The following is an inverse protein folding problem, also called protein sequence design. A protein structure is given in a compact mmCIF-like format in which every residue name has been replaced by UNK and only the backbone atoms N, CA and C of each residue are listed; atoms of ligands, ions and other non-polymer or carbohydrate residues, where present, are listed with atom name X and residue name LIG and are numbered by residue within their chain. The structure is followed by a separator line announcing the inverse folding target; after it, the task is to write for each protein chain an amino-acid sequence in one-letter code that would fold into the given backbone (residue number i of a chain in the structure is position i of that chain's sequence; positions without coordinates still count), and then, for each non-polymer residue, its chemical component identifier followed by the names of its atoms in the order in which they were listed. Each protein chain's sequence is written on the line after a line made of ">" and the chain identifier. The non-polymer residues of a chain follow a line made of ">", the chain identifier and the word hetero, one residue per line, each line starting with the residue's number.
data_IF_949147340633
#
_entry.id   IF_949147340633
#
_cell.length_a   1.000
_cell.length_b   1.000
_cell.length_c   1.000
_cell.angle_alpha   90.00
_cell.angle_beta   90.00
_cell.angle_gamma   90.00
#
_symmetry.space_group_name_H-M   'P 1'
#
loop_
_entity.id
_entity.type
_entity.pdbx_description
1 polymer ?
#
# COMPACT_ATOMS: atom_id res chain seq x y z
N UNK A 1 -19.80 -47.47 -38.84
CA UNK A 1 -18.46 -47.12 -39.63
C UNK A 1 -18.32 -45.72 -39.14
N UNK A 2 -17.37 -45.33 -37.82
CA UNK A 2 -16.56 -44.01 -37.43
C UNK A 2 -16.25 -43.26 -38.13
N UNK A 3 -16.10 -41.94 -38.44
CA UNK A 3 -15.24 -41.44 -39.30
C UNK A 3 -14.67 -40.52 -38.20
N UNK A 4 -13.65 -40.53 -37.63
CA UNK A 4 -12.63 -39.89 -36.91
C UNK A 4 -11.45 -39.15 -37.51
N UNK A 5 -11.83 -38.09 -37.86
CA UNK A 5 -11.29 -37.16 -38.93
C UNK A 5 -10.75 -35.59 -38.20
N UNK A 6 -9.28 -35.25 -37.59
CA UNK A 6 -8.91 -34.06 -37.29
C UNK A 6 -9.24 -33.00 -36.32
N UNK A 7 -8.68 -32.91 -35.02
CA UNK A 7 -8.30 -32.10 -34.09
C UNK A 7 -6.42 -31.94 -34.15
N UNK A 8 -5.81 -32.44 -34.86
CA UNK A 8 -4.28 -32.16 -34.29
C UNK A 8 -4.03 -30.61 -34.99
N UNK A 9 -4.37 -30.56 -36.63
CA UNK A 9 -3.56 -29.22 -36.98
C UNK A 9 -4.18 -28.06 -36.43
N UNK A 10 -5.09 -27.71 -35.55
CA UNK A 10 -5.46 -26.78 -35.15
C UNK A 10 -4.67 -26.44 -33.83
N UNK A 11 -4.19 -27.72 -33.12
CA UNK A 11 -3.46 -27.18 -32.34
C UNK A 11 -2.33 -26.99 -31.72
N UNK A 12 -1.59 -27.00 -33.26
CA UNK A 12 -0.02 -26.65 -33.38
C UNK A 12 0.20 -25.44 -33.73
N UNK A 13 -0.84 -25.03 -34.42
CA UNK A 13 -1.56 -23.23 -34.77
C UNK A 13 -1.45 -22.18 -33.26
N UNK A 14 -2.51 -22.63 -32.40
CA UNK A 14 -2.79 -22.78 -30.98
C UNK A 14 -1.41 -22.54 -30.48
N UNK A 15 -0.77 -23.77 -30.20
CA UNK A 15 0.85 -23.39 -29.56
C UNK A 15 1.68 -22.71 -30.33
N UNK A 16 1.54 -22.63 -31.58
CA UNK A 16 2.78 -21.37 -32.15
C UNK A 16 2.32 -20.28 -31.72
N UNK A 17 1.21 -19.64 -31.56
CA UNK A 17 0.74 -18.28 -31.16
C UNK A 17 1.25 -17.88 -29.43
N UNK A 18 1.44 -19.14 -29.01
CA UNK A 18 2.03 -18.76 -27.38
C UNK A 18 3.78 -18.60 -27.89
N UNK A 19 4.23 -18.89 -28.68
CA UNK A 19 5.90 -19.09 -28.84
C UNK A 19 6.64 -17.65 -28.81
N UNK A 20 5.46 -16.62 -29.35
CA UNK A 20 5.95 -15.09 -29.62
C UNK A 20 5.56 -14.42 -28.36
N UNK A 21 4.59 -14.65 -27.43
CA UNK A 21 4.53 -13.62 -26.24
C UNK A 21 5.37 -14.65 -24.82
N UNK A 22 5.49 -15.68 -25.17
CA UNK A 22 6.56 -16.46 -24.19
C UNK A 22 7.86 -16.34 -24.60
N UNK A 23 8.32 -15.50 -25.67
CA UNK A 23 9.72 -15.44 -26.42
C UNK A 23 10.18 -13.75 -25.30
N UNK A 24 8.63 -13.05 -26.00
CA UNK A 24 9.04 -11.93 -24.93
C UNK A 24 9.05 -11.68 -23.81
N UNK A 25 8.33 -12.67 -23.07
CA UNK A 25 8.21 -12.51 -21.40
C UNK A 25 9.53 -13.10 -21.03
N UNK A 26 10.11 -14.52 -21.63
CA UNK A 26 11.54 -14.67 -21.20
C UNK A 26 12.84 -13.67 -21.57
N UNK A 27 12.60 -13.09 -22.59
CA UNK A 27 13.64 -11.89 -23.04
C UNK A 27 13.46 -11.01 -22.00
N UNK A 28 12.94 -10.38 -22.07
CA UNK A 28 12.53 -9.22 -21.24
C UNK A 28 12.31 -9.18 -19.70
N UNK A 29 12.09 -10.40 -19.51
CA UNK A 29 12.41 -10.61 -18.07
C UNK A 29 13.61 -11.34 -17.21
N UNK A 30 14.29 -12.68 -18.32
CA UNK A 30 15.02 -13.16 -17.70
C UNK A 30 16.33 -12.51 -18.44
N UNK A 31 16.92 -12.06 -19.37
CA UNK A 31 18.14 -11.34 -20.01
C UNK A 31 18.24 -9.98 -18.92
N UNK A 32 17.24 -8.80 -18.40
CA UNK A 32 17.89 -7.99 -17.73
C UNK A 32 18.14 -8.90 -16.06
N UNK A 33 17.37 -9.87 -15.83
CA UNK A 33 17.97 -9.92 -14.41
C UNK A 33 18.70 -10.68 -14.54
N UNK A 34 19.39 -11.86 -15.63
CA UNK A 34 20.31 -12.23 -15.63
C UNK A 34 21.39 -11.30 -15.88
N UNK A 35 21.39 -10.02 -16.27
CA UNK A 35 22.57 -9.13 -16.44
C UNK A 35 22.94 -8.71 -15.10
N UNK A 36 21.53 -8.28 -14.30
CA UNK A 36 21.90 -7.60 -12.89
C UNK A 36 22.29 -8.44 -12.00
N UNK A 37 22.45 -9.82 -12.18
CA UNK A 37 23.55 -11.10 -11.37
C UNK A 37 24.95 -10.80 -12.72
N UNK A 38 24.80 -11.06 -13.58
CA UNK A 38 26.19 -10.94 -13.97
C UNK A 38 26.86 -9.98 -13.53
N UNK A 39 26.27 -8.64 -13.70
CA UNK A 39 26.83 -7.33 -12.92
C UNK A 39 27.77 -7.57 -11.65
N UNK A 40 27.28 -8.13 -10.69
CA UNK A 40 27.30 -8.61 -9.14
C UNK A 40 28.85 -9.24 -9.34
N UNK A 41 29.02 -9.97 -10.35
CA UNK A 41 30.49 -10.95 -10.40
C UNK A 41 31.42 -9.91 -11.37
N UNK A 42 30.92 -9.48 -12.28
CA UNK A 42 31.73 -8.84 -13.37
C UNK A 42 32.16 -7.57 -13.08
N UNK A 43 31.91 -6.46 -12.33
CA UNK A 43 32.14 -5.47 -11.77
C UNK A 43 33.32 -5.19 -10.56
N UNK A 44 33.94 -4.11 -10.73
CA UNK A 44 34.84 -4.29 -9.88
C UNK A 44 34.09 -3.14 -8.36
N UNK A 45 33.94 -3.28 -7.22
CA UNK A 45 33.05 -2.42 -6.41
C UNK A 45 33.78 -3.13 -5.26
N UNK A 46 33.43 -2.24 -3.89
CA UNK A 46 33.61 -2.07 -2.68
C UNK A 46 32.41 -3.30 -2.11
N UNK A 47 32.62 -4.20 -1.36
CA UNK A 47 31.41 -5.01 -0.22
C UNK A 47 31.30 -4.82 0.91
N UNK A 48 30.42 -4.29 1.27
CA UNK A 48 30.56 -3.91 2.77
C UNK A 48 29.76 -4.29 3.25
N UNK A 49 29.44 -5.37 4.24
CA UNK A 49 28.79 -6.31 5.36
C UNK A 49 27.96 -5.31 5.97
N UNK A 50 28.01 -4.66 6.31
CA UNK A 50 26.81 -3.36 6.90
C UNK A 50 26.60 -2.83 6.08
N UNK A 51 26.90 -2.51 5.01
CA UNK A 51 25.98 -1.91 4.10
C UNK A 51 24.82 -3.04 2.99
N UNK A 52 25.13 -4.16 3.69
CA UNK A 52 23.87 -5.17 3.25
C UNK A 52 23.21 -5.43 4.60
N UNK A 53 23.79 -5.37 5.74
CA UNK A 53 22.98 -5.78 7.16
C UNK A 53 21.94 -4.77 7.25
N UNK A 54 22.73 -3.54 7.37
CA UNK A 54 21.69 -2.20 7.66
C UNK A 54 20.18 -1.93 7.01
N UNK A 55 20.41 -1.74 5.73
CA UNK A 55 19.14 -1.57 4.98
C UNK A 55 18.59 -2.87 5.01
N UNK A 56 19.05 -4.43 4.91
CA UNK A 56 17.76 -5.54 4.90
C UNK A 56 17.18 -5.75 6.54
N UNK A 57 17.86 -5.27 7.58
CA UNK A 57 17.55 -5.43 8.90
C UNK A 57 16.22 -4.31 8.71
N UNK A 58 16.65 -3.24 8.32
CA UNK A 58 15.59 -1.70 8.48
C UNK A 58 14.64 -2.40 7.57
N UNK A 59 14.49 -2.32 6.40
CA UNK A 59 13.34 -3.18 5.04
C UNK A 59 12.46 -4.23 6.54
N UNK A 60 13.16 -5.19 6.49
CA UNK A 60 12.33 -6.35 7.68
C UNK A 60 11.39 -5.68 8.92
N UNK A 61 12.00 -5.04 9.33
CA UNK A 61 11.54 -4.61 10.94
C UNK A 61 10.68 -3.37 10.36
N UNK A 62 11.02 -2.45 9.70
CA UNK A 62 10.42 -1.39 9.36
C UNK A 62 8.81 -2.03 8.41
N UNK A 63 8.74 -3.63 7.54
CA UNK A 63 7.89 -3.50 6.99
C UNK A 63 6.69 -4.18 7.94
N UNK A 64 7.84 -5.27 9.11
CA UNK A 64 6.75 -6.19 10.04
C UNK A 64 5.88 -4.75 11.20
N UNK A 65 6.19 -3.60 11.32
CA UNK A 65 5.82 -2.48 12.20
C UNK A 65 4.68 -2.07 11.13
N UNK A 66 4.71 -1.69 10.14
CA UNK A 66 4.22 -0.81 9.01
C UNK A 66 2.59 -2.09 8.76
N UNK A 67 2.82 -2.98 8.72
CA UNK A 67 2.03 -4.16 8.54
C UNK A 67 1.12 -4.11 10.29
N UNK A 68 1.93 -4.81 10.96
CA UNK A 68 1.21 -4.53 12.18
C UNK A 68 0.18 -3.51 12.46
N UNK A 69 0.73 -1.74 12.25
CA UNK A 69 -0.22 -0.77 12.70
C UNK A 69 -1.19 -0.75 11.67
N UNK A 70 -0.97 -1.41 10.23
CA UNK A 70 -1.73 -1.76 9.01
C UNK A 70 -3.01 -2.85 9.89
N UNK A 71 -2.77 -3.55 9.86
CA UNK A 71 -3.85 -4.55 10.76
C UNK A 71 -4.27 -4.10 12.27
N UNK A 72 -4.01 -3.02 12.94
CA UNK A 72 -4.09 -2.60 13.54
C UNK A 72 -6.12 -1.79 13.44
N UNK A 73 -5.39 -0.80 12.64
CA UNK A 73 -6.63 -0.05 11.94
C UNK A 73 -7.64 -1.01 10.95
N UNK A 74 -6.46 -1.99 10.60
CA UNK A 74 -7.29 -2.62 9.15
C UNK A 74 -8.83 -3.29 9.25
N UNK A 75 -8.44 -4.43 10.13
CA UNK A 75 -8.91 -5.04 11.32
C UNK A 75 -10.60 -5.07 11.69
N UNK A 76 -10.71 -3.56 12.48
CA UNK A 76 -11.61 -2.85 12.58
C UNK A 76 -12.55 -2.34 11.55
N UNK A 77 -12.02 -1.99 10.74
CA UNK A 77 -12.59 -1.27 9.60
C UNK A 77 -13.19 -2.23 8.93
N UNK A 78 -11.96 -3.52 8.52
CA UNK A 78 -12.99 -4.59 7.91
C UNK A 78 -14.08 -5.02 8.64
N UNK A 79 -13.74 -5.21 9.37
CA UNK A 79 -15.42 -5.64 10.43
C UNK A 79 -16.77 -4.82 10.27
N UNK A 80 -16.31 -3.62 10.91
CA UNK A 80 -17.36 -2.66 9.94
C UNK A 80 -18.16 -2.41 9.07
N UNK A 81 -17.09 -3.00 7.89
CA UNK A 81 -17.69 -2.94 6.86
C UNK A 81 -18.69 -4.08 6.20
N UNK A 82 -17.86 -5.37 7.01
CA UNK A 82 -18.40 -6.64 6.63
C UNK A 82 -19.34 -6.89 7.76
N UNK A 83 -20.21 -6.09 8.58
CA UNK A 83 -21.45 -6.70 9.53
C UNK A 83 -22.02 -5.31 9.49
N UNK A 84 -21.82 -3.71 9.19
CA UNK A 84 -22.50 -2.96 10.04
C UNK A 84 -23.12 -2.28 8.28
N UNK A 85 -24.88 -1.87 8.18
CA UNK A 85 -25.08 -1.18 7.54
C UNK A 85 -25.20 0.02 7.67
N UNK A 86 -24.55 1.12 7.17
CA UNK A 86 -24.56 2.99 7.35
C UNK A 86 -24.39 3.68 6.15
N UNK A 87 -24.52 4.71 6.70
CA UNK A 87 -25.16 5.89 5.66
C UNK A 87 -23.58 6.12 5.07
N UNK A 88 -23.32 6.56 3.55
CA UNK A 88 -21.98 6.52 2.97
C UNK A 88 -21.07 5.49 2.94
N UNK A 89 -21.59 4.03 3.38
CA UNK A 89 -20.68 3.02 3.44
C UNK A 89 -20.24 2.96 1.87
N UNK A 90 -20.69 2.92 0.98
CA UNK A 90 -20.21 3.00 -0.52
C UNK A 90 -19.06 3.74 -1.01
N UNK A 91 -19.59 5.69 -0.83
CA UNK A 91 -18.53 5.92 -0.82
C UNK A 91 -17.29 6.05 -0.22
N UNK A 92 -17.01 5.26 1.65
CA UNK A 92 -16.02 5.25 2.10
C UNK A 92 -15.66 3.84 1.09
N UNK A 93 -15.84 2.91 1.19
CA UNK A 93 -15.66 1.55 0.31
C UNK A 93 -14.70 2.13 -1.17
N UNK A 94 -15.31 3.02 -1.84
CA UNK A 94 -14.80 3.79 -3.22
C UNK A 94 -13.70 4.46 -2.51
N UNK A 95 -13.52 5.33 -1.50
CA UNK A 95 -12.38 6.21 -1.06
C UNK A 95 -11.51 5.39 -0.87
N UNK A 96 -11.35 4.41 0.04
CA UNK A 96 -10.77 3.24 0.82
C UNK A 96 -9.92 2.49 -0.85
N UNK A 97 -9.80 2.86 -1.81
CA UNK A 97 -9.54 1.98 -3.19
C UNK A 97 -8.57 3.29 -3.56
N UNK A 98 -8.65 4.38 -3.36
CA UNK A 98 -7.96 5.19 -4.22
C UNK A 98 -6.35 5.15 -3.40
N UNK A 99 -5.88 5.00 -2.23
CA UNK A 99 -4.62 4.51 -1.96
C UNK A 99 -4.08 3.92 -3.06
N UNK A 100 -4.63 2.55 -3.64
CA UNK A 100 -3.94 2.03 -4.93
C UNK A 100 -3.89 2.21 -6.33
N UNK A 101 -4.89 3.35 -6.78
CA UNK A 101 -4.67 3.90 -8.22
C UNK A 101 -3.89 5.25 -7.64
N UNK A 102 -3.34 6.03 -6.72
CA UNK A 102 -2.76 6.78 -7.07
C UNK A 102 -1.21 6.49 -6.84
N UNK A 103 -0.18 7.08 -7.57
CA UNK A 103 1.00 7.27 -8.19
C UNK A 103 1.88 7.58 -5.96
N UNK A 104 2.94 6.94 -5.90
CA UNK A 104 3.78 7.24 -4.65
C UNK A 104 3.68 8.68 -5.09
N UNK A 105 4.53 9.70 -5.28
CA UNK A 105 4.91 11.05 -6.09
C UNK A 105 3.66 11.66 -5.23
N UNK A 106 2.37 11.70 -5.73
CA UNK A 106 1.21 12.30 -5.64
C UNK A 106 1.17 12.11 -4.39
N UNK A 107 0.78 11.05 -3.31
CA UNK A 107 0.47 10.77 -1.68
C UNK A 107 1.62 11.23 -1.28
N UNK A 108 3.10 11.27 -1.28
CA UNK A 108 4.09 12.03 -0.81
C UNK A 108 3.83 13.55 -0.76
N UNK A 109 3.47 13.95 -2.10
CA UNK A 109 3.25 15.43 -1.77
C UNK A 109 2.37 16.20 -1.51
N UNK A 110 0.86 15.09 -0.76
CA UNK A 110 -0.36 15.52 -0.11
C UNK A 110 0.22 15.06 1.17
N UNK A 111 1.11 14.37 1.60
CA UNK A 111 1.20 14.13 2.96
C UNK A 111 1.99 15.53 3.06
N UNK A 112 3.17 15.82 2.37
CA UNK A 112 3.95 16.79 2.30
C UNK A 112 3.20 18.52 2.35
N UNK A 113 2.08 18.63 2.05
CA UNK A 113 1.13 19.75 1.93
C UNK A 113 0.64 19.75 2.99
N UNK A 114 -0.14 18.59 3.62
CA UNK A 114 -0.87 17.99 5.20
C UNK A 114 0.37 18.78 6.48
N UNK A 115 1.51 18.13 6.22
CA UNK A 115 1.84 17.72 7.70
C UNK A 115 3.89 18.02 7.47
N UNK A 116 4.09 18.42 5.90
CA UNK A 116 5.15 19.21 5.70
C UNK A 116 5.81 20.53 6.36
N UNK A 117 7.12 21.02 6.53
CA UNK A 117 7.56 21.91 7.15
C UNK A 117 6.38 22.99 6.53
N UNK A 118 6.23 23.43 5.39
CA UNK A 118 4.84 24.35 5.13
C UNK A 118 3.83 23.41 4.49
N UNK A 119 3.85 22.74 5.67
CA UNK A 119 2.31 22.20 5.17
C UNK A 119 0.99 22.73 5.98
N UNK A 120 -0.19 22.42 5.44
CA UNK A 120 -1.50 23.33 6.01
C UNK A 120 -1.51 23.51 7.82
N UNK A 121 -1.37 22.22 8.51
CA UNK A 121 -1.08 21.38 9.81
C UNK A 121 -0.18 22.89 10.28
N UNK A 122 1.13 22.73 9.94
CA UNK A 122 2.27 23.46 10.69
C UNK A 122 1.85 25.20 10.45
N UNK A 123 1.17 25.23 9.23
CA UNK A 123 0.84 26.91 9.11
C UNK A 123 -0.05 27.19 9.92
N UNK A 124 -1.19 26.31 10.28
CA UNK A 124 -2.27 26.26 10.89
C UNK A 124 -1.60 26.84 12.76
N UNK A 125 -1.18 25.47 12.96
CA UNK A 125 -0.13 25.96 14.61
C UNK A 125 0.45 27.05 14.77
N UNK A 126 1.24 26.71 13.52
CA UNK A 126 2.49 28.59 14.10
C UNK A 126 1.31 30.10 14.19
N UNK A 127 0.44 30.05 13.35
CA UNK A 127 -0.10 31.06 13.45
C UNK A 127 -1.15 31.09 14.42
N UNK A 128 -1.70 30.03 15.22
CA UNK A 128 -2.56 30.35 16.27
C UNK A 128 -1.43 30.24 17.59
N UNK A 129 -0.58 29.75 17.32
CA UNK A 129 0.73 29.48 18.93
C UNK A 129 1.91 30.69 18.60
N UNK A 130 1.67 31.31 17.55
CA UNK A 130 2.69 32.41 17.56
C UNK A 130 3.98 31.78 17.07
N UNK A 131 4.32 30.24 16.64
CA UNK A 131 5.68 29.55 16.61
C UNK A 131 6.33 30.27 15.69
N UNK A 132 7.70 30.61 15.75
CA UNK A 132 8.52 30.55 14.34
C UNK A 132 9.31 29.73 13.63
N UNK A 133 9.10 28.38 13.77
CA UNK A 133 9.38 26.98 13.69
C UNK A 133 8.23 26.53 13.03
N UNK A 134 8.43 25.19 12.48
CA UNK A 134 7.47 24.10 12.47
C UNK A 134 7.47 23.28 13.60
N UNK A 135 6.03 23.29 14.29
CA UNK A 135 6.18 21.97 15.65
C UNK A 135 6.02 20.59 14.70
N UNK A 136 5.97 20.36 14.00
CA UNK A 136 5.64 18.55 13.86
C UNK A 136 6.50 18.74 12.08
N UNK A 137 7.73 17.94 13.13
CA UNK A 137 8.72 17.16 11.93
C UNK A 137 8.51 16.32 11.24
N UNK A 138 7.34 16.08 10.15
CA UNK A 138 6.98 14.62 9.86
C UNK A 138 7.79 14.34 8.99
N UNK A 139 8.74 15.42 7.49
CA UNK A 139 9.45 15.10 6.69
C UNK A 139 10.33 13.89 7.79
N UNK A 140 11.28 12.97 6.46
CA UNK A 140 12.44 12.58 6.78
C UNK A 140 12.34 11.59 8.30
N UNK A 141 10.90 11.13 8.56
CA UNK A 141 10.61 10.66 9.75
C UNK A 141 10.35 8.99 9.70
N UNK A 142 10.38 8.10 10.46
CA UNK A 142 9.69 6.65 10.51
C UNK A 142 8.54 6.94 10.35
N UNK A 143 7.66 7.59 11.10
CA UNK A 143 6.61 8.34 11.65
C UNK A 143 5.83 8.19 10.09
N UNK A 144 6.11 9.33 8.95
CA UNK A 144 6.32 9.53 7.75
C UNK A 144 6.08 7.85 7.28
N UNK A 145 6.89 7.76 7.03
CA UNK A 145 7.22 6.10 6.37
C UNK A 145 6.18 5.20 6.92
N UNK A 146 5.49 4.81 8.60
CA UNK A 146 4.52 4.12 8.83
C UNK A 146 2.97 4.51 8.32
N UNK A 147 3.07 5.94 8.65
CA UNK A 147 1.57 6.70 8.13
C UNK A 147 1.15 6.65 6.51
N UNK A 148 2.66 6.24 5.62
CA UNK A 148 1.96 6.49 4.34
C UNK A 148 1.65 4.93 4.21
N UNK A 149 2.70 4.25 4.89
CA UNK A 149 1.95 2.54 4.30
C UNK A 149 0.54 2.36 5.18
N UNK A 150 0.33 2.40 6.19
CA UNK A 150 -0.95 2.23 7.02
C UNK A 150 -1.97 3.00 5.51
N UNK A 151 -1.68 4.16 5.56
CA UNK A 151 -2.90 4.74 3.91
C UNK A 151 -2.74 3.81 2.98
N UNK A 152 -1.97 3.50 2.61
CA UNK A 152 -2.06 2.96 1.53
C UNK A 152 -2.60 1.09 1.91
N UNK A 153 -2.18 0.42 2.59
CA UNK A 153 -2.25 -1.23 3.13
C UNK A 153 -3.31 -1.56 3.87
N UNK A 154 -4.20 -0.14 4.49
CA UNK A 154 -5.56 -0.75 4.96
C UNK A 154 -6.59 -1.01 4.49
N UNK A 155 -6.35 -0.58 2.86
CA UNK A 155 -7.77 -1.23 2.35
C UNK A 155 -7.58 -2.78 1.30
N UNK A 156 -5.95 -3.15 1.72
CA UNK A 156 -5.87 -4.66 1.16
C UNK A 156 -6.64 -5.42 2.38
N UNK A 157 -6.00 -4.70 4.08
CA UNK A 157 -6.78 -5.76 4.83
C UNK A 157 -8.43 -5.60 5.17
N UNK A 158 -9.25 -4.31 4.68
CA UNK A 158 -10.41 -4.66 4.55
C UNK A 158 -11.00 -4.91 3.81
N UNK A 159 -10.16 -5.21 2.61
CA UNK A 159 -10.71 -6.30 1.74
C UNK A 159 -10.47 -7.95 1.65
N UNK A 160 -9.55 -8.34 1.72
CA UNK A 160 -9.06 -9.57 2.09
C UNK A 160 -9.84 -10.14 3.35
N UNK A 161 -9.64 -9.39 4.50
CA UNK A 161 -10.73 -9.82 5.49
C UNK A 161 -11.71 -9.61 5.28
N UNK A 162 -12.34 -7.99 5.17
CA UNK A 162 -13.88 -7.98 4.89
C UNK A 162 -14.66 -8.87 3.92
N UNK A 163 -14.11 -9.53 2.92
CA UNK A 163 -14.25 -10.46 1.97
C UNK A 163 -14.63 -11.81 2.82
N UNK A 164 -13.56 -12.07 3.52
CA UNK A 164 -13.74 -13.69 4.17
C UNK A 164 -14.94 -13.71 4.97
N UNK A 165 -14.86 -12.50 6.00
CA UNK A 165 -16.10 -12.04 7.20
C UNK A 165 -17.79 -12.38 6.01
N UNK A 166 -17.53 -11.73 5.06
CA UNK A 166 -19.13 -11.77 3.99
C UNK A 166 -19.41 -13.30 3.68
N UNK A 167 -18.11 -14.04 3.25
CA UNK A 167 -18.21 -14.99 2.84
C UNK A 167 -18.91 -16.23 3.60
N UNK A 168 -18.68 -16.00 5.19
CA UNK A 168 -18.62 -17.04 6.52
C UNK A 168 -20.11 -17.16 6.93
N UNK A 169 -20.73 -18.14 6.84
CA UNK A 169 -22.70 -18.08 7.83
C UNK A 169 -22.02 -17.81 8.69
N UNK A 170 -22.86 -16.37 9.12
CA UNK A 170 -23.36 -16.26 10.40
C UNK A 170 -23.92 -17.01 11.24
N UNK A 171 -24.75 -18.52 10.95
CA UNK A 171 -25.62 -18.98 11.20
C UNK A 171 -24.35 -19.83 12.32
N UNK A 172 -23.25 -19.69 12.40
CA UNK A 172 -21.92 -20.76 13.16
C UNK A 172 -21.92 -19.72 14.54
N UNK A 173 -21.82 -18.12 14.09
CA UNK A 173 -22.05 -17.22 15.06
C UNK A 173 -22.95 -17.50 16.12
N UNK A 174 -24.33 -17.63 15.43
CA UNK A 174 -25.94 -17.65 16.06
C UNK A 174 -26.08 -18.80 16.79
N UNK A 175 -25.52 -19.92 16.31
CA UNK A 175 -25.38 -21.61 16.83
C UNK A 175 -24.64 -21.06 18.48
N UNK A 176 -23.30 -20.45 18.12
CA UNK A 176 -22.51 -19.92 19.07
C UNK A 176 -23.30 -19.08 20.18
N UNK A 177 -24.37 -18.38 19.75
CA UNK A 177 -24.96 -16.90 20.69
C UNK A 177 -26.39 -18.09 21.64
N UNK A 178 -26.63 -18.92 20.45
CA UNK A 178 -27.56 -20.34 21.40
C UNK A 178 -27.34 -20.72 22.29
N UNK A 179 -26.05 -21.49 22.18
CA UNK A 179 -25.73 -21.93 23.11
C UNK A 179 -25.25 -21.11 24.43
N UNK A 180 -25.48 -20.30 24.89
CA UNK A 180 -24.82 -19.14 25.53
C UNK A 180 -24.12 -18.47 25.29
N UNK A 181 -23.07 -18.39 24.69
CA UNK A 181 -21.68 -17.67 24.06
C UNK A 181 -22.20 -16.68 24.46
N UNK A 182 -21.19 -15.56 24.77
CA UNK A 182 -21.26 -14.03 24.67
C UNK A 182 -20.59 -13.36 23.51
N UNK A 183 -21.35 -11.99 23.06
CA UNK A 183 -20.55 -11.56 21.65
C UNK A 183 -19.02 -11.96 21.70
N UNK A 184 -18.17 -11.19 22.88
CA UNK A 184 -16.67 -11.86 22.61
C UNK A 184 -16.59 -12.78 22.93
N UNK A 185 -16.98 -14.19 23.14
CA UNK A 185 -17.18 -15.38 23.40
C UNK A 185 -16.73 -16.18 22.04
N UNK A 186 -17.98 -15.73 21.43
CA UNK A 186 -18.32 -16.02 20.11
C UNK A 186 -17.20 -15.76 18.99
N UNK A 187 -16.92 -14.47 19.14
CA UNK A 187 -15.74 -13.44 18.70
C UNK A 187 -14.48 -14.51 18.56
N UNK A 188 -14.07 -14.48 19.69
CA UNK A 188 -12.55 -15.41 20.27
C UNK A 188 -12.85 -16.41 19.61
N UNK A 189 -13.55 -17.37 19.87
CA UNK A 189 -13.47 -19.24 19.55
C UNK A 189 -14.26 -19.40 18.55
N UNK A 190 -15.20 -18.06 17.60
CA UNK A 190 -15.79 -18.90 16.32
C UNK A 190 -14.99 -17.88 15.39
N UNK A 191 -15.50 -16.95 15.82
CA UNK A 191 -15.02 -15.61 14.10
C UNK A 191 -13.72 -16.09 13.93
N UNK A 192 -12.64 -15.33 15.18
CA UNK A 192 -11.33 -15.09 14.75
C UNK A 192 -10.41 -16.47 14.39
N UNK A 193 -10.53 -17.38 14.83
CA UNK A 193 -9.77 -18.61 14.44
C UNK A 193 -10.47 -19.02 12.87
N UNK A 194 -11.65 -18.92 12.32
CA UNK A 194 -12.17 -18.78 10.99
C UNK A 194 -11.39 -17.81 10.46
N UNK A 195 -11.35 -16.92 10.60
CA UNK A 195 -10.70 -15.76 9.94
C UNK A 195 -8.93 -15.67 10.09
N UNK A 196 -8.43 -15.97 11.16
CA UNK A 196 -7.35 -15.56 11.37
C UNK A 196 -6.55 -16.35 10.12
N UNK A 197 -6.49 -17.09 9.10
CA UNK A 197 -5.05 -17.71 7.57
C UNK A 197 -5.61 -16.14 6.95
N UNK A 198 -7.33 -15.60 6.55
CA UNK A 198 -7.37 -14.91 6.14
C UNK A 198 -6.82 -13.47 6.18
N UNK A 199 -6.73 -13.10 7.60
CA UNK A 199 -5.49 -12.10 8.34
C UNK A 199 -4.11 -12.50 8.18
N UNK A 200 -3.87 -14.07 8.51
CA UNK A 200 -2.62 -13.91 7.92
C UNK A 200 -1.79 -13.62 6.56
N UNK A 201 -3.01 -13.92 5.55
CA UNK A 201 -2.45 -13.90 3.64
C UNK A 201 -2.75 -12.02 3.99
N UNK A 202 -3.65 -11.60 4.06
CA UNK A 202 -3.34 -10.09 4.70
C UNK A 202 -2.54 -9.69 5.24
N UNK A 203 -1.88 -10.01 6.28
CA UNK A 203 -0.59 -9.65 7.23
C UNK A 203 0.39 -9.47 6.09
N UNK A 204 0.74 -11.02 5.30
CA UNK A 204 1.88 -11.74 4.28
C UNK A 204 2.08 -10.41 3.01
N UNK A 205 0.52 -10.48 2.60
CA UNK A 205 0.81 -9.33 1.48
C UNK A 205 0.69 -7.88 1.75
N UNK A 206 0.65 -7.27 2.92
CA UNK A 206 1.07 -5.53 3.62
C UNK A 206 2.20 -5.81 3.52
N UNK A 207 2.77 -6.93 4.31
CA UNK A 207 4.68 -7.16 4.82
C UNK A 207 4.80 -6.83 3.33
N UNK A 208 4.59 -7.33 2.39
CA UNK A 208 5.24 -8.02 1.22
C UNK A 208 5.33 -6.44 0.42
N UNK A 209 4.25 -5.59 0.34
CA UNK A 209 4.06 -4.26 -0.24
C UNK A 209 4.84 -3.21 0.72
N UNK A 210 4.89 -3.56 1.61
CA UNK A 210 5.73 -2.58 2.48
C UNK A 210 7.45 -2.58 2.48
N UNK A 211 7.69 -4.08 2.40
CA UNK A 211 9.06 -4.41 2.37
C UNK A 211 9.48 -4.59 0.73
N UNK A 212 8.78 -3.92 -0.10
CA UNK A 212 9.18 -3.34 -1.29
C UNK A 212 9.20 -2.32 -1.52
N UNK A 213 8.98 -1.55 -0.84
CA UNK A 213 8.43 0.16 -0.99
C UNK A 213 9.59 1.10 -0.93
N UNK A 214 9.59 1.33 -1.86
CA UNK A 214 10.30 1.96 -2.73
C UNK A 214 10.32 3.69 -2.64
N UNK A 215 9.27 4.19 -3.68
CA UNK A 215 8.83 5.37 -3.50
C UNK A 215 8.24 6.02 -2.18
N UNK A 216 7.76 5.45 -1.19
CA UNK A 216 7.27 5.89 0.19
C UNK A 216 8.84 6.60 0.93
N UNK A 217 9.41 5.42 0.91
CA UNK A 217 10.75 5.41 1.76
C UNK A 217 11.59 6.54 1.57
N UNK A 218 12.42 6.81 -0.25
CA UNK A 218 12.85 7.59 -1.04
C UNK A 218 12.20 9.29 -0.82
N UNK A 219 10.79 9.32 -0.80
CA UNK A 219 10.39 10.69 -1.08
C UNK A 219 10.23 10.96 0.83
N UNK A 220 9.32 9.89 1.54
CA UNK A 220 9.22 10.99 2.89
C UNK A 220 10.27 10.08 4.31
N UNK A 221 10.98 9.07 3.96
CA UNK A 221 12.03 8.99 5.16
C UNK A 221 13.03 9.79 4.81
N UNK A 222 13.81 10.02 3.92
CA UNK A 222 14.92 11.02 3.22
C UNK A 222 15.99 9.81 3.46
N UNK A 223 17.18 10.52 3.41
CA UNK A 223 18.61 9.37 3.39
C UNK A 223 19.26 8.81 4.70
N UNK A 224 18.29 9.18 5.72
CA UNK A 224 18.27 8.57 6.87
C UNK A 224 17.82 7.27 7.24
N UNK A 225 16.81 6.95 6.34
CA UNK A 225 16.12 5.39 6.65
C UNK A 225 16.23 4.55 5.52
N UNK A 226 17.56 4.19 4.58
CA UNK A 226 17.48 3.72 3.60
C UNK A 226 16.92 2.01 3.83
N UNK A 227 16.16 1.82 3.12
CA UNK A 227 15.55 0.61 2.94
C UNK A 227 16.47 -0.32 1.60
N UNK A 228 16.39 -1.56 1.14
CA UNK A 228 16.90 -2.48 0.08
C UNK A 228 16.78 -1.91 -1.08
N UNK A 229 16.00 -1.39 -1.45
CA UNK A 229 15.62 -0.44 -2.73
C UNK A 229 16.35 0.66 -2.69
N UNK A 230 16.38 1.94 -1.54
CA UNK A 230 17.02 2.85 -1.79
C UNK A 230 18.22 2.80 -1.48
N UNK A 231 18.61 1.65 -0.70
CA UNK A 231 19.97 1.19 -0.83
C UNK A 231 20.77 0.86 -2.38
N UNK A 232 20.12 -0.10 -3.01
CA UNK A 232 20.29 -0.69 -4.63
C UNK A 232 20.39 0.75 -5.02
N UNK A 233 19.29 1.71 -5.21
CA UNK A 233 18.92 2.77 -5.74
C UNK A 233 20.53 3.98 -6.01
N UNK A 234 20.68 4.34 -4.33
CA UNK A 234 21.41 5.07 -4.29
C UNK A 234 23.09 4.35 -4.83
N UNK A 235 23.67 2.83 -4.12
CA UNK A 235 24.60 2.62 -5.01
C UNK A 235 24.22 2.34 -6.39
N UNK A 236 23.38 2.39 -7.26
CA UNK A 236 23.57 2.78 -8.32
C UNK A 236 24.26 4.05 -9.00
N UNK A 237 22.56 4.82 -8.55
CA UNK A 237 22.97 6.16 -9.01
C UNK A 237 23.76 7.35 -8.61
N UNK A 238 23.87 7.27 -7.00
CA UNK A 238 24.81 8.21 -6.35
C UNK A 238 26.42 7.77 -6.11
N UNK A 239 26.26 6.29 -6.04
CA UNK A 239 27.89 6.01 -5.66
C UNK A 239 28.72 4.97 -6.68
N UNK A 240 27.56 4.97 -7.68
CA UNK A 240 27.97 3.98 -8.94
C UNK A 240 28.81 2.37 -8.57
N UNK A 241 28.58 2.18 -7.85
CA UNK A 241 29.09 0.59 -7.32
C UNK A 241 28.06 -0.72 -7.81
N UNK A 242 27.97 -0.79 -8.96
CA UNK A 242 27.48 -1.51 -9.46
C UNK A 242 27.18 -3.17 -9.10
N UNK A 243 28.54 -3.68 -8.44
CA UNK A 243 28.49 -4.75 -7.72
C UNK A 243 27.68 -5.04 -6.43
N UNK A 244 27.89 -3.88 -6.02
CA UNK A 244 27.47 -3.54 -4.86
C UNK A 244 25.64 -3.69 -4.58
N UNK A 245 25.39 -2.64 -5.85
CA UNK A 245 23.80 -2.67 -6.32
C UNK A 245 23.07 -3.96 -6.34
N UNK A 246 23.97 -4.78 -7.54
CA UNK A 246 23.89 -6.18 -7.85
C UNK A 246 23.58 -7.25 -6.68
N UNK A 247 24.21 -7.49 -6.06
CA UNK A 247 24.00 -7.92 -4.58
C UNK A 247 22.59 -7.46 -4.00
N UNK A 248 22.59 -6.70 -3.61
CA UNK A 248 21.59 -6.14 -2.95
C UNK A 248 20.34 -6.17 -3.73
N UNK A 249 20.36 -6.35 -4.72
CA UNK A 249 19.06 -6.32 -5.75
C UNK A 249 18.59 -8.35 -5.81
N UNK A 250 19.77 -9.05 -5.86
CA UNK A 250 20.12 -10.74 -5.54
C UNK A 250 19.27 -10.84 -4.21
N UNK A 251 19.50 -10.15 -2.85
CA UNK A 251 19.26 -10.36 -1.96
C UNK A 251 17.54 -10.28 -1.58
N UNK A 252 17.59 -8.92 -2.51
CA UNK A 252 15.73 -8.30 -2.42
C UNK A 252 15.20 -9.52 -2.85
N UNK A 253 15.43 -10.43 -4.26
CA UNK A 253 14.74 -11.11 -5.21
C UNK A 253 14.46 -12.24 -4.34
N UNK A 254 15.54 -12.88 -3.56
CA UNK A 254 15.11 -13.89 -2.84
C UNK A 254 14.23 -13.58 -1.77
N UNK A 255 14.69 -12.58 -0.96
CA UNK A 255 13.19 -12.52 0.28
C UNK A 255 12.18 -12.08 -0.87
N UNK A 256 11.67 -11.43 -1.15
CA UNK A 256 10.96 -11.46 -2.24
C UNK A 256 9.92 -12.42 -2.51
N UNK A 257 10.88 -13.48 -3.17
CA UNK A 257 10.24 -15.18 -3.79
C UNK A 257 10.04 -15.80 -2.66
N UNK A 258 11.03 -15.32 -1.47
CA UNK A 258 10.68 -16.76 -0.05
C UNK A 258 9.26 -16.50 0.58
N UNK A 259 8.98 -14.35 0.83
CA UNK A 259 7.53 -14.43 1.00
C UNK A 259 6.66 -14.86 -0.07
N UNK A 260 6.39 -14.55 -0.99
CA UNK A 260 6.01 -15.17 -1.99
C UNK A 260 5.41 -16.72 -1.91
N UNK A 261 6.63 -17.39 -1.86
CA UNK A 261 6.31 -18.73 -1.71
C UNK A 261 5.66 -18.93 -0.74
N UNK A 262 6.00 -18.21 1.16
CA UNK A 262 5.16 -18.55 1.72
C UNK A 262 3.44 -17.62 1.70
N UNK A 263 3.63 -16.81 1.87
CA UNK A 263 2.00 -16.62 0.67
C UNK A 263 1.24 -17.60 0.24
N UNK A 264 1.75 -18.16 -1.22
CA UNK A 264 1.00 -18.87 -2.01
C UNK A 264 0.78 -20.45 -1.20
N UNK A 265 1.75 -21.23 -0.27
CA UNK A 265 1.68 -22.10 0.39
C UNK A 265 0.75 -22.24 1.34
N UNK A 266 0.44 -21.06 2.06
CA UNK A 266 -0.45 -20.70 3.14
C UNK A 266 -2.10 -20.44 2.89
N UNK A 267 -1.81 -19.66 1.06
CA UNK A 267 -3.28 -19.28 0.85
C UNK A 267 -3.86 -20.78 -0.28
N UNK A 268 -3.10 -21.42 -0.33
CA UNK A 268 -3.59 -22.80 -1.44
C UNK A 268 -3.94 -23.70 -0.59
N UNK A 269 -4.29 -23.35 0.87
CA UNK A 269 -5.01 -24.85 1.10
C UNK A 269 -6.69 -24.14 1.11
N UNK A 270 -7.38 -23.38 0.66
CA UNK A 270 -8.56 -22.76 1.24
C UNK A 270 -9.58 -23.40 -0.13
N UNK A 271 -9.98 -23.92 -0.15
CA UNK A 271 -11.76 -24.31 -0.59
C UNK A 271 -12.58 -23.97 0.64
N UNK A 272 -12.89 -23.04 0.98
CA UNK A 272 -14.15 -22.41 2.09
C UNK A 272 -15.36 -22.55 1.28
N UNK A 273 -16.23 -23.61 1.80
CA UNK A 273 -17.35 -23.58 1.19
C UNK A 273 -18.33 -22.82 0.67
N UNK A 274 -18.76 -22.05 -0.31
CA UNK A 274 -18.90 -20.63 -0.99
C UNK A 274 -20.83 -21.09 -0.64
N UNK A 275 -21.03 -21.13 0.46
CA UNK A 275 -22.30 -21.30 1.15
C UNK A 275 -23.18 -19.97 -0.25
N UNK A 276 -24.39 -20.00 -1.04
CA UNK A 276 -24.70 -18.75 -1.71
C UNK A 276 -25.29 -18.33 -0.29
N UNK A 277 -25.30 -16.95 -0.26
CA UNK A 277 -25.88 -16.40 0.47
C UNK A 277 -26.79 -15.25 -0.14
N UNK A 278 -27.63 -14.90 0.28
CA UNK A 278 -28.92 -13.71 0.22
C UNK A 278 -28.20 -12.28 0.87
N UNK A 279 -28.08 -11.74 -0.34
CA UNK A 279 -27.57 -10.21 -0.18
C UNK A 279 -28.09 -9.41 1.25
N UNK A 280 -27.19 -9.17 2.29
CA UNK A 280 -27.82 -8.90 3.14
C UNK A 280 -27.78 -9.47 4.46
N UNK A 281 -27.83 -10.57 4.55
CA UNK A 281 -27.49 -12.02 5.56
C UNK A 281 -26.94 -11.07 6.39
N UNK A 282 -26.79 -11.38 7.78
CA UNK A 282 -25.66 -11.22 9.04
C UNK A 282 -25.16 -9.59 8.99
N UNK A 283 -25.79 -8.59 7.82
CA UNK A 283 -25.53 -7.48 8.23
C UNK A 283 -26.69 -6.64 9.03
N UNK A 284 -26.32 -6.15 10.53
CA UNK A 284 -26.92 -5.19 11.15
C UNK A 284 -26.61 -3.68 10.89
N UNK A 285 -27.96 -2.94 11.24
CA UNK A 285 -28.12 -1.64 11.48
C UNK A 285 -27.05 -1.32 13.04
N UNK A 286 -26.44 -0.47 13.03
CA UNK A 286 -26.00 0.01 14.52
C UNK A 286 -27.29 0.34 15.48
N UNK A 287 -27.24 0.06 16.90
CA UNK A 287 -28.21 -0.33 17.46
C UNK A 287 -27.37 0.88 18.79
N UNK A 288 -26.39 0.46 19.29
CA UNK A 288 -26.51 1.18 20.89
C UNK A 288 -25.55 2.19 20.35
N UNK A 289 -25.50 3.42 21.14
CA UNK A 289 -24.55 4.55 21.34
C UNK A 289 -23.25 4.08 21.12
N UNK A 290 -22.58 2.96 21.95
CA UNK A 290 -21.33 2.52 21.28
C UNK A 290 -21.02 2.12 20.19
N UNK A 291 -21.85 1.96 19.80
CA UNK A 291 -21.73 0.84 18.34
C UNK A 291 -21.88 1.91 17.19
N UNK A 292 -22.24 2.80 17.45
CA UNK A 292 -22.49 4.23 16.60
C UNK A 292 -21.37 5.16 16.69
N UNK A 293 -20.58 5.20 17.82
CA UNK A 293 -19.54 6.38 18.44
C UNK A 293 -18.11 5.17 17.81
N UNK A 294 -17.87 3.91 17.84
CA UNK A 294 -17.04 3.34 16.91
C UNK A 294 -16.95 3.34 15.64
N UNK A 295 -18.40 3.24 15.32
CA UNK A 295 -18.31 3.19 13.96
C UNK A 295 -17.88 4.59 13.11
N UNK A 296 -18.53 5.70 14.05
CA UNK A 296 -18.09 7.23 14.00
C UNK A 296 -16.51 7.37 14.22
N UNK A 297 -16.07 7.34 15.22
CA UNK A 297 -14.41 7.29 14.81
C UNK A 297 -14.02 6.86 13.80
N UNK A 298 -14.06 5.25 13.39
CA UNK A 298 -13.27 5.07 12.67
C UNK A 298 -13.66 5.17 11.39
N UNK A 299 -14.89 6.14 10.27
CA UNK A 299 -15.37 6.76 9.53
C UNK A 299 -14.30 7.97 9.95
N UNK A 300 -14.13 8.40 10.57
CA UNK A 300 -13.54 9.62 10.77
C UNK A 300 -12.03 9.75 10.54
N UNK A 301 -11.83 8.67 11.50
CA UNK A 301 -9.97 8.22 11.08
C UNK A 301 -9.76 7.83 9.59
N UNK A 302 -10.36 7.12 9.02
CA UNK A 302 -10.46 6.71 7.75
C UNK A 302 -10.45 7.79 6.49
N UNK A 303 -11.67 8.81 7.02
CA UNK A 303 -11.63 10.06 6.14
C UNK A 303 -10.53 10.93 6.48
N UNK A 304 -9.61 10.85 7.72
CA UNK A 304 -8.85 11.72 7.55
C UNK A 304 -7.47 11.19 7.42
N UNK A 305 -7.69 9.77 7.33
CA UNK A 305 -6.21 9.12 6.74
C UNK A 305 -6.31 9.43 5.30
N UNK A 306 -7.44 8.76 4.27
CA UNK A 306 -7.49 8.94 3.31
C UNK A 306 -7.70 9.84 2.22
N UNK A 307 -8.53 11.02 2.80
CA UNK A 307 -8.85 12.51 2.55
C UNK A 307 -7.92 13.55 2.77
N UNK A 308 -7.61 14.01 3.52
CA UNK A 308 -6.86 15.09 4.21
C UNK A 308 -5.85 15.13 3.69
N UNK A 309 -4.63 14.09 3.22
CA UNK A 309 -3.92 14.67 2.45
C UNK A 309 -3.86 14.99 1.24
N UNK A 310 -5.27 14.27 0.70
CA UNK A 310 -5.23 14.60 -0.82
C UNK A 310 -5.71 16.08 -1.16
N UNK A 311 -6.81 16.36 0.12
CA UNK A 311 -7.72 17.66 0.02
C UNK A 311 -6.74 18.57 -0.14
N UNK A 312 -5.43 18.12 1.09
CA UNK A 312 -4.58 19.35 1.29
C UNK A 312 -3.61 19.68 -0.21
N UNK A 313 -3.15 18.56 -0.63
CA UNK A 313 -2.61 18.83 -1.99
C UNK A 313 -3.47 19.64 -3.26
N UNK A 314 -4.86 18.99 -3.00
CA UNK A 314 -5.74 19.97 -4.26
C UNK A 314 -5.68 21.93 -3.66
N UNK A 315 -5.62 21.79 -2.36
CA UNK A 315 -5.60 22.90 -2.04
C UNK A 315 -4.91 23.92 -1.60
N UNK A 316 -3.25 22.97 -1.67
CA UNK A 316 -2.08 24.05 -2.00
C UNK A 316 -1.67 24.03 -3.38
N UNK A 317 -2.59 23.55 -4.68
CA UNK A 317 -2.41 23.56 -5.67
C UNK A 317 -3.22 25.09 -6.28
N UNK A 318 -4.01 25.77 -5.75
CA UNK A 318 -4.76 27.07 -5.74
C UNK A 318 -4.45 28.13 -4.79
N UNK A 319 -3.54 27.48 -3.53
CA UNK A 319 -3.27 28.65 -2.79
C UNK A 319 -1.66 28.92 -2.69
N UNK A 320 -1.04 29.93 -2.16
CA UNK A 320 0.46 30.66 -2.65
C UNK A 320 -0.13 31.54 -1.06
N UNK A 321 0.92 30.75 -0.45
CA UNK A 321 1.10 31.06 0.79
C UNK A 321 2.47 31.70 0.95
N UNK A 322 2.27 33.19 1.19
CA UNK A 322 3.84 34.01 1.35
C UNK A 322 4.30 33.84 2.36
N UNK A 323 5.59 33.85 2.34
CA UNK A 323 7.05 32.75 3.59
C UNK A 323 6.32 34.28 4.60
N UNK A 324 6.76 35.48 4.20
CA UNK A 324 6.51 36.69 5.03
C UNK A 324 5.39 37.11 5.77
N UNK A 325 4.51 36.52 5.04
CA UNK A 325 3.19 37.24 6.07
C UNK A 325 2.71 36.08 6.38
N UNK A 326 2.40 35.19 5.91
CA UNK A 326 1.65 33.84 6.19
C UNK A 326 0.58 33.99 5.81
N UNK A 327 0.05 35.32 4.82
CA UNK A 327 -1.07 34.81 4.36
C UNK A 327 -1.44 33.94 2.81
N UNK A 328 -2.42 33.15 2.78
CA UNK A 328 -2.34 32.75 1.44
C UNK A 328 -3.40 33.27 0.84
N UNK A 329 -3.04 33.40 -0.86
CA UNK A 329 -4.06 33.59 -1.77
C UNK A 329 -3.95 32.72 -2.51
N UNK A 330 -5.15 32.96 -3.26
CA UNK A 330 -5.74 31.96 -4.50
C UNK A 330 -5.07 32.45 -5.70
N UNK A 331 -4.48 31.89 -5.78
CA UNK A 331 -3.71 31.69 -7.30
C UNK A 331 -3.90 30.58 -8.26
N UNK A 332 -3.92 30.03 -9.53
CA UNK A 332 -3.62 29.84 -10.85
C UNK A 332 -2.01 29.81 -11.39
N UNK A 333 -0.84 30.71 -10.57
CA UNK A 333 0.09 30.40 -10.84
C UNK A 333 1.13 28.73 -11.49
N UNK A 334 0.32 27.96 -10.28
CA UNK A 334 1.27 26.47 -10.76
C UNK A 334 0.64 25.88 -11.77
N UNK A 335 -0.98 26.11 -13.06
CA UNK A 335 -1.00 25.65 -13.62
C UNK A 335 -0.48 26.67 -14.94
N UNK A 336 -0.64 28.28 -14.65
CA UNK A 336 0.24 28.94 -15.72
C UNK A 336 1.66 28.17 -15.79
N UNK A 337 2.61 27.81 -15.17
CA UNK A 337 3.87 27.46 -14.92
C UNK A 337 3.95 26.15 -15.60
N UNK A 338 2.65 25.52 -15.79
CA UNK A 338 2.81 24.39 -17.23
C UNK A 338 2.95 24.59 -18.18
N UNK A 339 2.79 25.76 -18.87
CA UNK A 339 3.08 26.58 -19.81
C UNK A 339 3.84 27.33 -20.55
N UNK A 340 5.15 27.21 -19.54
CA UNK A 340 6.72 27.98 -19.53
C UNK A 340 7.84 26.97 -19.24
N UNK A 341 8.23 27.05 -20.58
CA UNK A 341 9.86 25.95 -20.49
C UNK A 341 10.46 27.35 -19.90
N UNK A 342 10.62 27.31 -18.05
CA UNK A 342 11.81 27.84 -17.52
C UNK A 342 13.35 27.29 -18.25
N UNK A 343 13.09 25.95 -18.19
CA UNK A 343 14.76 25.72 -17.99
C UNK A 343 15.27 25.26 -19.59
N UNK A 344 14.46 25.42 -20.62
CA UNK A 344 14.80 25.18 -21.86
C UNK A 344 15.04 24.06 -22.57
N UNK A 345 14.10 22.78 -21.40
CA UNK A 345 13.96 21.45 -21.42
C UNK A 345 13.83 21.30 -22.85
N UNK A 346 14.68 20.27 -23.38
CA UNK A 346 14.03 19.83 -25.09
C UNK A 346 12.79 18.95 -24.95
N UNK A 347 12.55 18.26 -24.20
CA UNK A 347 11.10 17.46 -24.15
C UNK A 347 10.59 18.24 -23.56
N UNK A 348 10.53 19.72 -23.57
CA UNK A 348 8.96 20.25 -23.00
C UNK A 348 8.16 19.93 -23.73
N UNK A 349 6.27 19.33 -23.52
CA UNK A 349 5.42 19.66 -24.28
C UNK A 349 4.66 20.22 -23.28
N UNK A 350 3.86 21.61 -23.78
CA UNK A 350 2.94 21.92 -23.00
C UNK A 350 1.60 21.19 -22.83
N UNK A 351 0.72 21.15 -22.08
CA UNK A 351 -0.72 20.33 -22.34
C UNK A 351 -1.20 21.26 -22.96
N UNK A 352 -2.40 20.22 -23.70
CA UNK A 352 -3.07 20.25 -24.96
C UNK A 352 -4.12 21.31 -24.55
#
# INVERSE_FOLDING_TARGET
>A
MQSTGKPRKKLEISRALWVLPAAFLLFFFIVPLAKILLVMTTRSGVVSTNAIFQPLWFTIWQAALSMLLTLVLGLPAAFIFARYNFAGKGVLRLLTTLPFILPTVVVAAGFTALLGPRGMVNGWLMQAFNLQNPPIAFMNTLGAILIAHVFYNTSVVIRVVGSALVQFDPRIEEAGRVLGGSPWRVFREVTLPLLRPSILVAALMVFLFDFTSFGVILLLGGPKFATLEVSIYTQTLSMLNLRMAGLLSFIQLACTFGITLLYTRLNGKRSVPLMPRLKGEGVRTPKSIFEKTAIGLMITILLVLLVSPLAALAMKSVLQTDAATQTSNLTLAYYRELFINRNDAFFYVPPA
#
